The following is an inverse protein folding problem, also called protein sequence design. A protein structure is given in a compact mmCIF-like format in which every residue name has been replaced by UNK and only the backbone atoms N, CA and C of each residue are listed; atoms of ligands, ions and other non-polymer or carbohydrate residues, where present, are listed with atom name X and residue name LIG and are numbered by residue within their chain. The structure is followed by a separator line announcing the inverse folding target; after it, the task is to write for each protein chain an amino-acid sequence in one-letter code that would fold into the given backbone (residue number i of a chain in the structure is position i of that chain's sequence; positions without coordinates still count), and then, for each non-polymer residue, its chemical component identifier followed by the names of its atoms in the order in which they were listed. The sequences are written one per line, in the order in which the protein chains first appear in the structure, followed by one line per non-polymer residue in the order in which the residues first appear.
data_IF_946613796631
#
_entry.id   IF_946613796631
#
_cell.length_a   1.000
_cell.length_b   1.000
_cell.length_c   1.000
_cell.angle_alpha   90.00
_cell.angle_beta   90.00
_cell.angle_gamma   90.00
#
_symmetry.space_group_name_H-M   'P 1'
#
loop_
_entity.id
_entity.type
_entity.pdbx_description
1 polymer ?
#
# COMPACT_ATOMS: atom_id res chain seq x y z
N UNK A 1 -16.14 6.87 -25.12
CA UNK A 1 -16.10 5.84 -24.98
C UNK A 1 -14.59 5.20 -24.46
N UNK A 2 -13.82 4.32 -23.71
CA UNK A 2 -13.19 3.98 -23.29
C UNK A 2 -12.74 2.86 -24.38
N UNK A 3 -11.26 2.77 -24.84
CA UNK A 3 -10.94 1.78 -25.71
C UNK A 3 -11.67 -0.12 -25.28
N UNK A 4 -11.09 0.31 -23.89
CA UNK A 4 -12.17 -1.12 -23.55
C UNK A 4 -13.21 -1.65 -24.26
N UNK A 5 -13.92 -0.71 -24.07
CA UNK A 5 -15.43 -0.42 -24.64
C UNK A 5 -15.99 -0.81 -26.02
N UNK A 6 -14.80 0.00 -26.55
CA UNK A 6 -14.95 -0.32 -27.81
C UNK A 6 -14.58 -2.09 -28.57
N UNK A 7 -13.56 -2.16 -28.01
CA UNK A 7 -12.91 -3.69 -28.17
C UNK A 7 -13.29 -4.93 -27.88
N UNK A 8 -14.39 -4.68 -26.54
CA UNK A 8 -15.40 -5.54 -25.98
C UNK A 8 -16.49 -5.66 -26.67
N UNK A 9 -17.00 -4.64 -27.68
CA UNK A 9 -18.17 -4.19 -28.40
C UNK A 9 -17.75 -5.41 -29.75
N UNK A 10 -16.08 -5.00 -30.42
CA UNK A 10 -16.04 -5.53 -31.37
C UNK A 10 -15.74 -7.04 -31.54
N UNK A 11 -15.50 -7.38 -30.24
CA UNK A 11 -15.04 -8.90 -29.67
C UNK A 11 -16.44 -9.79 -29.86
N UNK A 12 -17.52 -9.22 -29.20
CA UNK A 12 -18.94 -9.69 -28.91
C UNK A 12 -19.62 -10.13 -30.22
N UNK A 13 -18.97 -9.07 -31.44
CA UNK A 13 -19.51 -9.12 -33.15
C UNK A 13 -18.80 -10.35 -33.33
N UNK A 14 -17.61 -10.12 -33.48
CA UNK A 14 -17.12 -11.30 -34.16
C UNK A 14 -17.15 -12.35 -33.73
N UNK A 15 -18.01 -12.92 -32.15
CA UNK A 15 -18.13 -14.18 -31.35
C UNK A 15 -19.17 -14.51 -32.12
N UNK A 16 -20.64 -13.44 -32.09
CA UNK A 16 -21.86 -13.72 -32.67
C UNK A 16 -21.68 -13.96 -33.80
N UNK A 17 -20.97 -13.07 -34.65
CA UNK A 17 -21.25 -13.11 -36.34
C UNK A 17 -20.42 -15.01 -36.60
N UNK A 18 -19.38 -15.21 -35.78
CA UNK A 18 -18.76 -16.72 -36.26
C UNK A 18 -19.71 -18.12 -35.62
N UNK A 19 -20.57 -17.30 -34.04
CA UNK A 19 -21.32 -18.76 -33.60
C UNK A 19 -22.53 -18.61 -35.22
N UNK A 20 -22.83 -17.25 -35.71
CA UNK A 20 -23.52 -17.43 -36.69
C UNK A 20 -23.45 -17.93 -37.85
N UNK A 21 -22.57 -18.07 -37.97
CA UNK A 21 -22.05 -18.05 -39.51
C UNK A 21 -22.61 -19.57 -40.05
N UNK A 22 -22.99 -20.72 -38.94
CA UNK A 22 -23.57 -21.69 -39.81
C UNK A 22 -25.10 -20.95 -40.46
N UNK A 23 -25.99 -20.94 -39.32
CA UNK A 23 -27.12 -20.30 -39.62
C UNK A 23 -26.85 -19.29 -41.05
N UNK A 24 -26.28 -17.98 -41.08
CA UNK A 24 -26.04 -17.66 -42.46
C UNK A 24 -26.28 -18.55 -43.65
N UNK A 25 -25.19 -19.19 -43.52
CA UNK A 25 -25.04 -20.23 -44.66
C UNK A 25 -26.28 -21.23 -44.92
N UNK A 26 -27.39 -21.40 -43.95
CA UNK A 26 -28.27 -22.24 -44.20
C UNK A 26 -29.39 -21.29 -44.90
N UNK A 27 -29.91 -20.75 -44.58
CA UNK A 27 -30.27 -19.34 -44.73
C UNK A 27 -29.95 -18.82 -46.20
N UNK A 28 -28.86 -18.70 -46.29
CA UNK A 28 -28.18 -18.79 -48.22
C UNK A 28 -28.35 -19.73 -48.65
N UNK A 29 -28.28 -21.04 -48.01
CA UNK A 29 -28.70 -22.17 -48.99
C UNK A 29 -30.56 -22.10 -49.31
N UNK A 30 -31.26 -21.75 -48.11
CA UNK A 30 -32.81 -21.77 -48.40
C UNK A 30 -33.24 -20.42 -49.58
N UNK A 31 -32.07 -19.43 -49.31
CA UNK A 31 -32.74 -18.01 -50.35
C UNK A 31 -32.24 -19.39 -51.72
N UNK A 32 -30.80 -19.46 -51.95
CA UNK A 32 -30.33 -20.32 -53.48
C UNK A 32 -31.76 -21.11 -54.08
N UNK A 33 -32.04 -21.97 -53.02
CA UNK A 33 -32.93 -23.00 -53.34
C UNK A 33 -33.67 -22.66 -53.69
N UNK A 34 -34.94 -21.87 -53.00
CA UNK A 34 -36.07 -20.78 -52.92
C UNK A 34 -36.01 -19.91 -54.01
N UNK A 35 -35.19 -19.45 -54.64
CA UNK A 35 -34.96 -18.35 -55.66
C UNK A 35 -34.76 -18.51 -56.92
N UNK A 36 -33.54 -20.22 -56.98
CA UNK A 36 -33.18 -20.94 -58.36
C UNK A 36 -33.94 -22.12 -58.71
N UNK A 37 -35.64 -22.19 -58.64
CA UNK A 37 -36.18 -23.08 -59.15
C UNK A 37 -35.86 -23.26 -60.72
N UNK A 38 -35.08 -23.80 -61.32
CA UNK A 38 -35.11 -23.57 -62.98
C UNK A 38 -34.68 -22.33 -63.78
N UNK A 39 -35.00 -22.64 -65.10
CA UNK A 39 -34.41 -20.98 -65.67
C UNK A 39 -35.28 -19.74 -65.47
N UNK A 40 -36.12 -20.07 -64.37
CA UNK A 40 -37.15 -18.26 -64.21
C UNK A 40 -37.30 -18.28 -62.58
N UNK A 41 -36.71 -16.94 -62.53
CA UNK A 41 -36.44 -16.60 -60.97
C UNK A 41 -38.55 -15.89 -61.12
N UNK A 42 -39.23 -16.97 -60.18
CA UNK A 42 -40.37 -16.80 -59.68
C UNK A 42 -40.36 -17.28 -57.97
N UNK A 43 -40.71 -15.45 -57.32
CA UNK A 43 -41.07 -15.59 -56.39
C UNK A 43 -42.50 -15.37 -55.69
N UNK A 44 -42.80 -17.01 -55.26
CA UNK A 44 -44.45 -16.86 -54.76
C UNK A 44 -44.56 -16.07 -53.72
N UNK A 45 -45.68 -15.65 -53.14
CA UNK A 45 -46.13 -14.76 -51.77
C UNK A 45 -45.81 -15.52 -50.90
N UNK A 46 -46.02 -16.42 -50.81
CA UNK A 46 -45.52 -17.65 -49.68
C UNK A 46 -43.77 -17.83 -49.50
N UNK A 47 -43.50 -17.65 -50.97
CA UNK A 47 -41.81 -17.84 -50.23
C UNK A 47 -40.90 -16.62 -49.89
N UNK A 48 -41.57 -15.52 -50.41
CA UNK A 48 -41.25 -14.64 -49.85
C UNK A 48 -41.87 -14.15 -48.22
N UNK A 49 -42.69 -14.68 -47.69
CA UNK A 49 -43.08 -14.28 -46.44
C UNK A 49 -42.20 -15.16 -45.68
N UNK A 50 -41.86 -16.83 -46.07
CA UNK A 50 -40.95 -17.16 -45.41
C UNK A 50 -39.27 -16.75 -45.41
N UNK A 51 -39.15 -16.14 -46.75
CA UNK A 51 -37.24 -15.56 -46.76
C UNK A 51 -37.26 -14.49 -45.77
N UNK A 52 -38.80 -13.71 -45.64
CA UNK A 52 -38.59 -12.59 -45.08
C UNK A 52 -38.44 -13.53 -43.19
N UNK A 53 -39.48 -14.05 -42.84
CA UNK A 53 -39.57 -14.59 -41.27
C UNK A 53 -38.13 -15.07 -41.20
N UNK A 54 -37.31 -15.83 -42.21
CA UNK A 54 -36.12 -16.36 -42.05
C UNK A 54 -34.81 -15.32 -41.90
N UNK A 55 -34.57 -14.44 -42.89
CA UNK A 55 -33.94 -13.38 -42.18
C UNK A 55 -34.54 -11.99 -40.68
N UNK A 56 -35.60 -12.37 -40.41
CA UNK A 56 -36.10 -11.50 -39.04
C UNK A 56 -35.29 -12.46 -38.10
N UNK A 57 -35.63 -13.82 -37.90
CA UNK A 57 -34.93 -14.69 -37.14
C UNK A 57 -33.79 -14.75 -36.96
N UNK A 58 -32.76 -14.55 -38.87
CA UNK A 58 -31.29 -14.66 -38.27
C UNK A 58 -30.73 -13.35 -37.89
N UNK A 59 -31.41 -12.07 -38.20
CA UNK A 59 -31.06 -10.91 -37.34
C UNK A 59 -31.05 -11.21 -35.97
N UNK A 60 -32.37 -11.59 -35.72
CA UNK A 60 -32.68 -11.46 -33.76
C UNK A 60 -31.58 -12.64 -33.24
N UNK A 61 -31.77 -13.99 -33.94
CA UNK A 61 -30.48 -14.16 -33.42
C UNK A 61 -28.59 -14.13 -33.27
N UNK A 62 -28.52 -13.64 -34.26
CA UNK A 62 -27.37 -12.84 -34.44
C UNK A 62 -27.46 -11.70 -33.12
N UNK A 63 -28.23 -10.72 -33.15
CA UNK A 63 -28.10 -9.58 -32.09
C UNK A 63 -28.64 -10.72 -30.42
N UNK A 64 -28.86 -11.70 -30.49
CA UNK A 64 -29.33 -12.54 -29.50
C UNK A 64 -28.32 -12.97 -28.69
N UNK A 65 -27.18 -13.42 -29.85
CA UNK A 65 -25.50 -13.80 -29.34
C UNK A 65 -24.58 -12.83 -28.87
N UNK A 66 -25.20 -11.85 -29.91
CA UNK A 66 -24.13 -10.65 -29.15
C UNK A 66 -24.79 -9.66 -27.98
N UNK A 67 -25.85 -10.23 -27.45
CA UNK A 67 -26.13 -9.93 -25.53
C UNK A 67 -26.07 -10.91 -25.24
N UNK A 68 -25.71 -11.75 -25.35
CA UNK A 68 -25.29 -13.10 -24.66
C UNK A 68 -24.19 -12.84 -23.70
N UNK A 69 -24.69 -13.35 -22.49
CA UNK A 69 -23.27 -13.12 -21.72
C UNK A 69 -22.02 -13.94 -21.49
N UNK A 70 -20.97 -13.34 -22.43
CA UNK A 70 -19.62 -14.28 -22.74
C UNK A 70 -19.05 -14.37 -20.91
N UNK A 71 -19.21 -15.99 -20.82
CA UNK A 71 -18.62 -15.91 -19.85
C UNK A 71 -16.92 -15.67 -18.50
N UNK A 72 -16.83 -15.08 -20.17
CA UNK A 72 -15.21 -13.96 -19.61
C UNK A 72 -15.46 -12.75 -20.13
N UNK A 73 -15.65 -11.64 -19.32
CA UNK A 73 -15.87 -10.47 -19.91
C UNK A 73 -14.59 -9.84 -19.82
N UNK A 74 -13.83 -8.82 -21.23
CA UNK A 74 -12.57 -8.28 -21.22
C UNK A 74 -12.50 -6.93 -20.36
N UNK A 75 -13.71 -6.31 -19.77
CA UNK A 75 -14.48 -5.24 -18.90
C UNK A 75 -14.06 -5.50 -17.22
N UNK A 76 -13.94 -4.70 -16.71
CA UNK A 76 -14.20 -4.67 -15.36
C UNK A 76 -15.87 -3.80 -15.24
N UNK A 77 -16.74 -4.57 -14.99
CA UNK A 77 -17.92 -4.15 -14.45
C UNK A 77 -18.21 -2.64 -14.17
N UNK A 78 -17.82 -2.03 -13.15
CA UNK A 78 -18.21 -1.12 -12.14
C UNK A 78 -17.26 -0.10 -13.36
N UNK A 79 -15.99 -0.38 -13.50
CA UNK A 79 -15.22 0.77 -13.93
C UNK A 79 -15.18 0.58 -15.94
N UNK A 80 -15.89 0.18 -16.02
CA UNK A 80 -15.96 -0.03 -17.50
C UNK A 80 -14.11 -0.26 -18.39
N UNK A 81 -13.76 -0.43 -17.46
CA UNK A 81 -11.92 -0.13 -18.12
C UNK A 81 -12.03 -1.42 -18.17
N UNK A 82 -10.54 -1.79 -18.87
CA UNK A 82 -9.82 -3.34 -18.59
C UNK A 82 -9.84 -4.72 -17.45
N UNK A 83 -10.17 -5.49 -17.28
CA UNK A 83 -10.27 -6.40 -16.01
C UNK A 83 -8.32 -6.40 -15.96
N UNK A 84 -8.08 -6.95 -14.73
CA UNK A 84 -6.65 -7.37 -14.77
C UNK A 84 -6.13 -8.18 -15.42
N UNK A 85 -6.37 -9.53 -16.01
CA UNK A 85 -6.41 -10.25 -16.82
C UNK A 85 -6.32 -9.81 -18.18
N UNK A 86 -7.03 -9.09 -18.42
CA UNK A 86 -7.15 -8.73 -20.01
C UNK A 86 -6.07 -7.96 -19.47
N UNK A 87 -6.07 -6.61 -19.30
CA UNK A 87 -5.01 -5.83 -18.67
C UNK A 87 -3.54 -6.29 -19.17
N UNK A 88 -3.08 -7.23 -18.09
CA UNK A 88 -2.02 -8.06 -18.02
C UNK A 88 -1.47 -8.48 -20.02
N UNK A 89 -2.85 -9.37 -20.22
CA UNK A 89 -2.54 -9.74 -21.67
C UNK A 89 -2.22 -8.66 -22.69
N UNK A 90 -2.74 -7.70 -22.43
CA UNK A 90 -2.73 -6.61 -23.34
C UNK A 90 -1.36 -5.71 -23.43
N UNK A 91 -0.69 -5.84 -22.28
CA UNK A 91 0.73 -5.30 -22.11
C UNK A 91 1.93 -6.08 -22.88
N UNK A 92 1.49 -7.30 -23.35
CA UNK A 92 2.27 -8.17 -23.88
C UNK A 92 2.56 -7.67 -25.25
N UNK A 93 1.27 -7.48 -25.79
CA UNK A 93 1.42 -7.24 -27.56
C UNK A 93 1.49 -5.01 -27.05
N UNK A 94 1.72 -4.23 -26.33
CA UNK A 94 1.55 -2.97 -26.48
C UNK A 94 2.57 -2.37 -26.20
N UNK A 95 3.34 -3.48 -25.53
CA UNK A 95 4.95 -2.89 -24.91
C UNK A 95 5.08 -1.49 -24.60
N UNK A 96 4.24 -0.87 -23.24
CA UNK A 96 4.41 0.18 -22.57
C UNK A 96 5.77 1.07 -22.67
N UNK A 97 5.86 2.40 -22.81
CA UNK A 97 7.07 2.57 -22.48
C UNK A 97 7.23 3.06 -21.18
N UNK A 98 5.92 3.44 -20.74
CA UNK A 98 5.88 3.84 -19.19
C UNK A 98 4.02 2.77 -18.62
N UNK A 99 4.36 2.72 -17.49
CA UNK A 99 3.15 1.88 -16.57
C UNK A 99 2.86 2.66 -15.15
N UNK A 100 1.55 3.52 -14.94
CA UNK A 100 1.43 3.83 -13.78
C UNK A 100 0.41 2.75 -13.14
N UNK A 101 0.07 3.20 -11.92
CA UNK A 101 -0.92 3.16 -11.21
C UNK A 101 -1.23 4.07 -10.35
N UNK A 102 -2.75 4.23 -10.34
CA UNK A 102 -3.83 5.60 -9.22
C UNK A 102 -4.08 4.52 -8.47
N UNK A 103 -4.48 5.37 -7.22
CA UNK A 103 -4.93 4.32 -5.75
C UNK A 103 -5.59 5.35 -5.12
N UNK A 104 -7.06 4.91 -4.79
CA UNK A 104 -7.57 5.91 -4.17
C UNK A 104 -7.70 5.08 -2.57
N UNK A 105 -7.05 6.12 -1.94
CA UNK A 105 -6.34 5.32 -0.49
C UNK A 105 -8.07 5.76 0.67
N UNK A 106 -8.61 6.09 0.43
CA UNK A 106 -9.50 6.65 1.28
C UNK A 106 -11.44 5.73 0.74
N UNK A 107 -11.10 4.70 0.32
CA UNK A 107 -11.76 4.12 -1.00
C UNK A 107 -12.57 3.58 0.39
N UNK A 108 -11.72 2.77 1.25
CA UNK A 108 -12.76 1.66 2.00
C UNK A 108 -13.64 2.60 3.05
N UNK A 109 -13.02 3.69 3.80
CA UNK A 109 -13.39 4.80 4.82
C UNK A 109 -15.28 5.03 3.84
N UNK A 110 -14.86 5.27 2.43
CA UNK A 110 -15.99 6.00 1.38
C UNK A 110 -16.90 4.75 1.59
N UNK A 111 -15.90 3.37 0.74
CA UNK A 111 -17.48 2.20 1.22
C UNK A 111 -18.32 2.16 2.41
N UNK A 112 -17.94 2.69 3.92
CA UNK A 112 -18.48 2.43 5.02
C UNK A 112 -19.84 3.50 5.46
N UNK A 113 -19.00 4.91 4.66
CA UNK A 113 -20.12 6.01 4.41
C UNK A 113 -21.11 6.29 3.86
N UNK A 114 -21.07 5.47 2.22
CA UNK A 114 -21.96 5.69 1.21
C UNK A 114 -22.17 4.29 0.69
N UNK A 115 -23.36 4.50 -0.07
CA UNK A 115 -23.72 3.12 -0.87
C UNK A 115 -22.83 2.72 -1.66
N UNK A 116 -23.39 1.25 -2.06
CA UNK A 116 -22.69 0.18 -3.38
C UNK A 116 -22.46 1.39 -4.53
N UNK A 117 -23.79 1.39 -4.95
CA UNK A 117 -24.24 2.51 -6.01
C UNK A 117 -23.43 3.27 -6.08
N UNK A 118 -23.29 4.24 -5.12
CA UNK A 118 -22.51 5.71 -5.11
C UNK A 118 -21.28 5.33 -5.48
N UNK A 119 -20.41 4.50 -4.72
CA UNK A 119 -18.96 3.95 -5.06
C UNK A 119 -18.83 3.67 -6.34
N UNK A 120 -19.46 2.31 -6.86
CA UNK A 120 -19.71 2.20 -8.58
C UNK A 120 -19.48 3.54 -9.03
N UNK A 121 -20.33 4.42 -9.09
CA UNK A 121 -20.87 5.37 -9.89
C UNK A 121 -19.36 6.87 -9.61
N UNK A 122 -18.52 6.92 -8.18
CA UNK A 122 -17.34 7.19 -8.14
C UNK A 122 -16.38 6.52 -8.76
N UNK A 123 -16.16 5.39 -8.57
CA UNK A 123 -15.09 4.66 -9.83
C UNK A 123 -15.15 4.55 -11.19
N UNK A 124 -16.54 4.46 -11.52
CA UNK A 124 -17.05 4.97 -12.98
C UNK A 124 -16.48 6.33 -13.52
N UNK A 125 -16.93 6.97 -13.06
CA UNK A 125 -16.27 8.47 -13.15
C UNK A 125 -15.31 8.86 -13.09
N UNK A 126 -14.50 8.03 -11.99
CA UNK A 126 -12.84 8.42 -12.17
C UNK A 126 -12.47 7.32 -13.32
N UNK A 127 -12.78 6.53 -14.18
CA UNK A 127 -12.22 6.11 -14.83
C UNK A 127 -12.90 6.69 -16.12
N UNK A 128 -13.73 7.52 -16.31
CA UNK A 128 -14.13 8.40 -17.57
C UNK A 128 -12.91 9.47 -17.58
N UNK A 129 -12.81 10.26 -16.45
CA UNK A 129 -12.56 11.04 -16.43
C UNK A 129 -10.71 11.04 -16.98
N UNK A 130 -10.16 10.05 -16.48
CA UNK A 130 -8.83 9.22 -16.63
C UNK A 130 -8.86 9.29 -18.12
N UNK A 131 -10.18 8.70 -18.96
CA UNK A 131 -10.05 8.76 -20.54
C UNK A 131 -9.91 10.27 -21.21
N UNK A 132 -10.85 11.23 -20.51
CA UNK A 132 -10.63 11.96 -21.17
C UNK A 132 -9.61 13.09 -21.01
N UNK A 133 -8.71 13.25 -19.73
CA UNK A 133 -7.55 13.96 -19.44
C UNK A 133 -6.52 13.48 -20.22
N UNK A 134 -6.44 12.05 -20.86
CA UNK A 134 -5.50 11.80 -21.67
C UNK A 134 -5.79 11.85 -22.58
N UNK A 135 -7.23 11.90 -23.43
CA UNK A 135 -7.94 11.85 -24.93
C UNK A 135 -7.19 13.74 -25.25
N UNK A 136 -7.68 14.30 -24.60
CA UNK A 136 -6.88 15.91 -24.23
C UNK A 136 -5.57 16.62 -24.13
N UNK A 137 -4.56 15.70 -23.92
CA UNK A 137 -3.20 15.33 -24.28
C UNK A 137 -3.22 14.71 -25.13
N UNK A 138 -4.01 14.44 -26.60
CA UNK A 138 -3.62 13.75 -27.71
C UNK A 138 -2.95 12.38 -26.95
N UNK A 139 -3.52 11.74 -26.14
CA UNK A 139 -3.02 10.10 -25.75
C UNK A 139 -4.54 9.55 -26.22
N UNK A 140 -4.69 9.13 -27.47
CA UNK A 140 -5.88 8.14 -27.72
C UNK A 140 -6.02 6.72 -27.47
N UNK A 141 -4.67 6.31 -27.68
CA UNK A 141 -4.21 4.86 -27.18
C UNK A 141 -3.70 4.36 -25.65
N UNK A 142 -4.26 4.89 -24.67
CA UNK A 142 -4.46 4.93 -23.58
C UNK A 142 -5.24 3.61 -23.00
N UNK A 143 -3.85 2.28 -22.20
CA UNK A 143 -5.09 1.72 -21.67
C UNK A 143 -5.06 1.98 -20.34
N UNK A 144 -6.67 1.47 -19.94
CA UNK A 144 -6.77 1.79 -18.73
C UNK A 144 -7.70 0.74 -18.21
N UNK A 145 -6.75 -0.33 -17.14
CA UNK A 145 -7.81 -1.04 -16.60
C UNK A 145 -7.59 -1.02 -15.04
N UNK A 146 -8.62 -1.92 -14.44
CA UNK A 146 -8.64 -1.70 -13.14
C UNK A 146 -8.04 -3.33 -12.24
N UNK A 147 -7.88 -2.56 -11.31
CA UNK A 147 -6.91 -4.16 -10.29
C UNK A 147 -7.48 -3.84 -8.76
N UNK A 148 -7.61 -4.48 -8.29
CA UNK A 148 -8.04 -4.81 -6.61
C UNK A 148 -8.81 -3.25 -6.16
N UNK A 149 -9.85 -3.89 -6.44
CA UNK A 149 -10.97 -2.42 -5.61
C UNK A 149 -10.40 -1.01 -5.52
N UNK A 150 -9.58 -0.63 -5.46
CA UNK A 150 -9.06 0.75 -5.61
C UNK A 150 -7.89 1.61 -6.78
N UNK A 151 -7.85 0.39 -6.83
CA UNK A 151 -6.30 0.63 -8.05
C UNK A 151 -7.18 0.81 -9.59
N UNK A 152 -6.43 1.73 -9.97
CA UNK A 152 -6.64 1.84 -11.41
C UNK A 152 -5.06 1.95 -12.18
N UNK A 153 -4.83 0.55 -13.13
CA UNK A 153 -3.83 0.30 -14.05
C UNK A 153 -3.95 1.12 -15.54
N UNK A 154 -2.58 2.21 -15.69
CA UNK A 154 -2.84 3.16 -17.13
C UNK A 154 -1.47 2.62 -17.54
N UNK A 155 -1.36 2.16 -19.11
CA UNK A 155 0.03 1.76 -19.64
C UNK A 155 -0.11 2.79 -21.24
N UNK A 156 1.39 3.28 -21.22
CA UNK A 156 1.27 4.41 -21.93
C UNK A 156 2.88 4.57 -22.83
N UNK A 157 2.77 4.91 -23.94
CA UNK A 157 3.75 5.29 -24.99
C UNK A 157 4.43 6.61 -24.82
N UNK A 158 4.21 7.25 -24.01
CA UNK A 158 5.08 8.54 -23.68
C UNK A 158 5.82 9.06 -22.99
N UNK A 159 6.32 10.22 -22.71
CA UNK A 159 7.10 10.11 -21.87
C UNK A 159 6.91 10.45 -20.14
N UNK A 160 7.28 10.09 -18.96
CA UNK A 160 6.95 9.86 -17.73
C UNK A 160 6.93 11.29 -17.36
N UNK A 161 7.43 12.33 -17.76
CA UNK A 161 7.48 13.48 -16.71
C UNK A 161 5.52 14.19 -17.85
N UNK A 162 5.77 14.07 -18.71
CA UNK A 162 3.97 14.39 -18.98
C UNK A 162 2.84 13.57 -18.51
N UNK A 163 3.24 12.23 -18.10
CA UNK A 163 2.51 11.62 -17.17
C UNK A 163 2.17 11.81 -16.22
N UNK A 164 3.16 12.10 -15.37
CA UNK A 164 2.99 12.48 -13.69
C UNK A 164 2.13 14.42 -13.88
N UNK A 165 2.34 15.37 -15.15
CA UNK A 165 1.90 16.49 -15.10
C UNK A 165 0.05 16.01 -14.96
N UNK A 166 -0.14 15.14 -16.30
CA UNK A 166 -1.43 14.86 -16.73
C UNK A 166 -2.54 14.19 -15.37
N UNK A 167 -1.51 12.80 -14.67
CA UNK A 167 -2.01 12.74 -13.10
C UNK A 167 -2.06 13.52 -11.77
N UNK A 168 -1.12 14.69 -11.94
CA UNK A 168 -1.18 15.66 -10.49
C UNK A 168 -2.71 16.60 -11.29
N UNK A 169 -2.76 17.37 -12.59
CA UNK A 169 -3.91 18.11 -12.74
C UNK A 169 -4.91 17.06 -12.55
N UNK A 170 -5.22 15.72 -12.78
CA UNK A 170 -6.38 15.18 -12.44
C UNK A 170 -6.68 14.89 -10.97
N UNK A 171 -5.70 14.66 -10.22
CA UNK A 171 -5.86 14.79 -8.67
C UNK A 171 -6.43 16.16 -8.49
N UNK A 172 -5.88 16.86 -8.61
CA UNK A 172 -6.14 18.40 -8.44
C UNK A 172 -7.24 19.49 -8.55
N UNK A 173 -7.99 18.75 -9.72
CA UNK A 173 -9.26 18.79 -10.49
C UNK A 173 -10.24 18.06 -9.86
N UNK A 174 -10.16 16.70 -9.23
CA UNK A 174 -11.07 15.81 -9.42
C UNK A 174 -10.59 15.03 -7.55
N UNK A 175 -10.28 16.09 -6.80
CA UNK A 175 -10.18 15.95 -5.39
C UNK A 175 -11.09 16.18 -4.81
N UNK A 176 -12.65 16.14 -5.26
CA UNK A 176 -14.06 16.28 -5.22
C UNK A 176 -14.59 15.69 -5.97
N UNK A 177 -15.50 15.07 -6.27
CA UNK A 177 -16.57 14.15 -6.92
C UNK A 177 -17.55 13.79 -6.15
N UNK A 178 -18.78 14.27 -7.13
CA UNK A 178 -19.70 14.64 -6.94
C UNK A 178 -20.43 14.51 -5.33
N UNK A 179 -19.53 15.33 -4.37
CA UNK A 179 -19.42 15.77 -2.91
C UNK A 179 -18.90 14.77 -2.35
N UNK A 180 -18.06 13.86 -2.82
CA UNK A 180 -17.21 13.06 -2.22
C UNK A 180 -15.92 13.43 -2.21
N UNK A 181 -15.05 13.69 -1.55
CA UNK A 181 -13.49 13.99 -0.94
C UNK A 181 -13.12 12.46 -1.46
N UNK A 182 -12.09 12.58 -2.70
CA UNK A 182 -11.80 11.34 -2.78
C UNK A 182 -9.93 11.38 -2.50
N UNK A 183 -8.90 10.71 -1.58
CA UNK A 183 -7.73 10.91 -1.76
C UNK A 183 -7.15 9.69 -3.00
N UNK A 184 -6.15 10.42 -3.45
CA UNK A 184 -5.34 10.13 -4.07
C UNK A 184 -3.89 9.70 -4.21
N UNK A 185 -2.89 8.84 -4.20
CA UNK A 185 -1.58 8.43 -4.99
C UNK A 185 -1.85 7.54 -6.04
N UNK A 186 -0.59 8.08 -6.78
CA UNK A 186 0.19 7.00 -7.80
C UNK A 186 1.63 7.02 -7.96
N UNK A 187 2.04 6.29 -8.66
CA UNK A 187 3.00 6.13 -8.88
C UNK A 187 3.14 5.56 -10.55
N UNK A 188 4.80 5.84 -10.95
CA UNK A 188 5.08 5.51 -12.30
C UNK A 188 6.51 5.08 -12.88
N UNK A 189 6.30 3.96 -13.49
CA UNK A 189 7.37 2.86 -13.51
C UNK A 189 7.76 3.03 -15.07
N UNK A 190 8.82 3.27 -15.24
CA UNK A 190 9.63 3.78 -16.73
C UNK A 190 10.01 2.51 -17.15
N UNK A 191 10.04 1.99 -18.63
CA UNK A 191 10.88 0.60 -18.79
C UNK A 191 10.52 -0.50 -18.36
N UNK A 192 9.10 -0.75 -18.44
CA UNK A 192 8.42 -1.91 -17.48
C UNK A 192 8.96 -3.21 -18.36
N UNK A 193 9.79 -4.25 -17.72
CA UNK A 193 10.35 -5.76 -17.96
C UNK A 193 9.00 -6.42 -18.52
N UNK A 194 9.46 -7.42 -19.36
CA UNK A 194 8.37 -8.37 -19.98
C UNK A 194 7.37 -8.73 -18.81
N UNK A 195 7.56 -8.92 -17.54
CA UNK A 195 7.15 -9.61 -16.12
C UNK A 195 6.27 -8.23 -16.09
N UNK A 196 5.12 -8.19 -16.40
CA UNK A 196 4.01 -7.19 -16.22
C UNK A 196 3.46 -7.47 -14.78
N UNK A 197 3.78 -8.11 -14.12
CA UNK A 197 3.21 -8.94 -12.95
C UNK A 197 3.59 -7.97 -11.64
N UNK A 198 5.19 -8.38 -12.30
CA UNK A 198 6.29 -7.76 -11.20
C UNK A 198 5.66 -6.55 -11.40
N UNK A 199 6.06 -5.68 -11.99
CA UNK A 199 6.16 -4.20 -12.34
C UNK A 199 5.09 -3.82 -11.90
N UNK A 200 3.43 -4.17 -11.90
CA UNK A 200 2.45 -3.96 -10.67
C UNK A 200 2.69 -3.91 -9.36
N UNK A 201 3.36 -4.93 -8.86
CA UNK A 201 3.75 -5.35 -8.04
C UNK A 201 4.90 -3.91 -7.37
N UNK A 202 5.41 -3.86 -8.27
CA UNK A 202 6.99 -2.45 -7.87
C UNK A 202 6.15 -1.32 -7.49
N UNK A 203 4.66 -0.83 -8.25
CA UNK A 203 4.06 0.07 -8.04
C UNK A 203 3.25 0.14 -7.42
N UNK A 204 2.92 -0.87 -6.52
CA UNK A 204 2.08 -0.96 -5.14
C UNK A 204 3.53 -0.50 -4.11
N UNK A 205 4.74 -1.35 -4.07
CA UNK A 205 5.62 -0.78 -3.16
C UNK A 205 6.02 0.56 -3.33
N UNK A 206 6.25 1.22 -4.55
CA UNK A 206 6.39 2.47 -4.62
C UNK A 206 5.39 3.65 -3.78
N UNK A 207 4.14 2.71 -4.14
CA UNK A 207 2.70 3.96 -3.49
C UNK A 207 2.60 3.39 -1.56
N UNK A 208 3.32 2.16 -1.60
CA UNK A 208 3.17 2.15 -0.03
C UNK A 208 4.29 2.71 0.36
N UNK A 209 5.06 3.23 0.09
CA UNK A 209 6.53 3.99 0.68
C UNK A 209 6.25 5.47 1.04
N UNK A 210 5.06 5.98 -0.14
CA UNK A 210 4.48 7.06 0.43
C UNK A 210 3.92 7.93 1.77
N UNK A 211 4.94 8.61 2.42
CA UNK A 211 4.13 8.89 3.78
C UNK A 211 3.04 10.03 3.29
N UNK A 212 2.72 10.35 4.25
CA UNK A 212 1.14 11.24 4.39
C UNK A 212 2.03 12.77 4.13
N UNK A 213 3.34 13.39 4.99
CA UNK A 213 3.69 13.71 5.10
C UNK A 213 4.92 14.09 3.69
N UNK A 214 4.55 13.40 2.84
CA UNK A 214 5.78 13.40 1.47
C UNK A 214 4.59 14.64 0.66
N UNK A 215 3.63 15.17 0.92
CA UNK A 215 2.74 16.18 -0.09
C UNK A 215 3.39 17.14 -0.45
N UNK A 216 4.28 17.45 0.48
CA UNK A 216 5.46 18.70 0.15
C UNK A 216 6.83 18.68 -0.74
N UNK A 217 6.74 17.51 -0.96
CA UNK A 217 8.36 16.92 -1.60
C UNK A 217 7.52 16.12 -2.67
N UNK A 218 6.72 15.90 -3.93
CA UNK A 218 5.73 15.18 -4.24
C UNK A 218 6.68 14.69 -5.90
N UNK A 219 7.81 15.30 -6.29
CA UNK A 219 8.50 14.75 -7.44
C UNK A 219 9.15 13.58 -7.13
N UNK A 220 10.46 13.26 -6.30
CA UNK A 220 11.20 12.88 -6.01
C UNK A 220 11.05 10.71 -6.31
N UNK A 221 9.70 10.90 -5.33
CA UNK A 221 9.59 9.04 -5.11
C UNK A 221 8.65 8.50 -5.84
N UNK A 222 7.99 9.38 -6.45
CA UNK A 222 6.61 9.04 -7.52
C UNK A 222 7.08 8.07 -8.86
N UNK A 223 7.81 8.09 -10.15
CA UNK A 223 8.64 8.05 -11.02
C UNK A 223 9.91 7.09 -10.40
N UNK A 224 10.16 6.00 -11.08
CA UNK A 224 11.08 4.63 -10.81
C UNK A 224 11.58 4.38 -11.88
N UNK A 225 12.60 3.26 -12.85
CA UNK A 225 13.02 3.05 -13.46
C UNK A 225 12.76 1.19 -12.93
N UNK A 226 12.28 0.20 -14.04
CA UNK A 226 12.11 -0.77 -13.33
C UNK A 226 13.29 -1.90 -13.59
N UNK A 227 14.52 -1.49 -13.75
CA UNK A 227 16.07 -2.25 -13.50
C UNK A 227 16.40 -1.84 -12.53
N UNK A 228 16.32 -0.26 -11.76
CA UNK A 228 16.36 0.33 -10.26
C UNK A 228 15.48 -0.57 -9.59
N UNK A 229 14.39 -0.42 -9.69
CA UNK A 229 13.37 -1.63 -8.45
C UNK A 229 13.79 -3.03 -8.21
N UNK A 230 14.11 -3.67 -9.68
CA UNK A 230 14.73 -4.65 -9.25
C UNK A 230 16.10 -5.33 -9.02
N UNK A 231 16.65 -4.30 -8.88
CA UNK A 231 18.35 -4.61 -8.39
C UNK A 231 18.22 -3.67 -6.85
N UNK A 232 17.25 -2.87 -6.44
CA UNK A 232 17.15 -3.06 -4.84
C UNK A 232 16.28 -3.72 -4.51
N UNK A 233 15.52 -4.66 -5.11
CA UNK A 233 14.66 -6.13 -4.25
C UNK A 233 16.01 -7.06 -4.42
N UNK A 234 16.75 -7.05 -5.45
CA UNK A 234 18.16 -8.19 -5.07
C UNK A 234 18.56 -8.03 -4.14
N UNK A 235 19.04 -6.70 -3.80
CA UNK A 235 19.87 -6.36 -2.60
C UNK A 235 19.26 -6.54 -1.61
N UNK A 236 17.79 -6.18 -1.22
CA UNK A 236 16.69 -6.80 0.28
C UNK A 236 17.19 -8.32 0.24
N UNK A 237 16.86 -8.50 -0.64
CA UNK A 237 16.97 -10.19 -0.23
C UNK A 237 18.11 -10.58 -0.06
N UNK A 238 19.00 -10.43 -0.77
CA UNK A 238 20.08 -10.66 -0.41
C UNK A 238 20.72 -10.47 1.25
N UNK A 239 20.79 -9.10 1.50
CA UNK A 239 21.32 -8.63 2.71
C UNK A 239 20.49 -9.23 3.97
N UNK A 240 18.83 -9.57 3.43
CA UNK A 240 18.47 -10.42 4.56
C UNK A 240 18.89 -11.74 4.92
N UNK A 241 18.93 -12.43 3.56
CA UNK A 241 19.78 -13.29 3.78
C UNK A 241 21.29 -13.60 4.32
N UNK A 242 21.77 -12.68 4.54
CA UNK A 242 23.41 -12.63 4.58
C UNK A 242 23.33 -12.00 6.31
N UNK A 243 22.17 -11.38 6.60
CA UNK A 243 21.73 -11.08 8.14
C UNK A 243 22.47 -9.70 8.12
N UNK A 244 22.87 -9.21 7.14
CA UNK A 244 23.73 -7.78 7.03
C UNK A 244 22.25 -6.36 7.78
N UNK A 245 22.12 -6.05 8.86
CA UNK A 245 21.61 -5.31 8.96
C UNK A 245 22.59 -4.01 9.66
N UNK A 246 22.27 -2.69 9.27
CA UNK A 246 22.86 -1.66 9.65
C UNK A 246 22.51 -0.89 10.63
N UNK A 247 22.52 -1.09 12.09
CA UNK A 247 21.46 -0.35 13.28
C UNK A 247 22.23 1.16 13.82
N UNK A 248 21.31 1.80 13.95
CA UNK A 248 21.55 3.54 14.49
C UNK A 248 20.65 3.50 15.51
N UNK A 249 21.90 3.59 16.92
CA UNK A 249 21.02 4.03 17.83
C UNK A 249 20.71 5.24 18.56
N UNK A 250 18.88 5.61 18.51
CA UNK A 250 18.74 7.73 18.92
C UNK A 250 18.92 7.35 20.35
N UNK A 251 19.36 8.09 20.85
CA UNK A 251 19.47 8.23 22.54
C UNK A 251 18.16 8.90 22.74
N UNK A 252 17.39 7.56 23.89
CA UNK A 252 16.47 9.07 24.84
C UNK A 252 17.11 9.17 26.24
N UNK A 253 16.69 10.89 25.99
CA UNK A 253 17.57 11.25 27.73
C UNK A 253 16.22 11.45 28.52
N UNK A 254 16.16 10.66 29.82
CA UNK A 254 15.72 10.56 30.76
C UNK A 254 15.76 11.78 31.44
N UNK A 255 14.27 12.20 31.46
CA UNK A 255 14.22 13.81 32.10
C UNK A 255 14.67 13.98 33.61
N UNK A 256 14.31 13.22 34.36
CA UNK A 256 14.11 12.95 35.66
C UNK A 256 16.05 13.03 36.37
N UNK A 257 17.03 12.47 35.82
CA UNK A 257 18.52 12.35 36.22
C UNK A 257 19.31 12.57 34.62
N UNK A 258 18.82 13.25 34.10
CA UNK A 258 19.42 14.13 33.02
C UNK A 258 20.18 12.65 32.01
N UNK A 259 20.26 11.19 32.01
CA UNK A 259 20.77 10.29 31.61
C UNK A 259 20.31 9.84 30.43
N UNK A 260 21.09 9.06 29.44
CA UNK A 260 20.53 7.76 28.44
C UNK A 260 20.42 6.85 28.96
N UNK A 261 19.42 5.90 29.31
CA UNK A 261 19.37 4.49 29.94
C UNK A 261 18.51 3.81 28.86
N UNK A 262 18.04 4.64 27.46
CA UNK A 262 17.42 4.02 26.43
C UNK A 262 17.77 4.61 25.24
N UNK A 263 17.98 3.61 23.89
CA UNK A 263 18.36 3.68 22.77
C UNK A 263 17.29 3.08 21.52
N UNK A 264 16.31 3.64 21.06
CA UNK A 264 15.78 3.31 19.78
C UNK A 264 16.32 2.86 18.50
N UNK A 265 15.92 2.17 18.17
CA UNK A 265 16.96 1.56 16.76
C UNK A 265 16.20 1.31 15.71
N UNK A 266 16.71 2.18 15.19
CA UNK A 266 16.59 2.45 13.83
C UNK A 266 17.75 2.13 12.69
N UNK A 267 17.14 0.83 11.70
CA UNK A 267 17.49 -0.17 10.89
C UNK A 267 17.41 0.78 9.24
N UNK A 268 18.60 0.16 8.64
CA UNK A 268 19.00 0.23 7.38
C UNK A 268 19.36 -0.89 6.90
N UNK A 269 19.22 -1.14 5.62
CA UNK A 269 19.53 -2.58 4.85
C UNK A 269 21.36 -2.00 4.27
N UNK A 270 21.97 -2.40 4.11
CA UNK A 270 23.15 -2.06 3.71
C UNK A 270 23.57 -2.42 2.34
N UNK A 271 22.80 -1.75 1.11
CA UNK A 271 23.26 -1.96 -0.03
C UNK A 271 24.71 -2.09 -0.86
N UNK A 272 25.14 -3.52 -1.60
CA UNK A 272 26.65 -3.61 -2.07
C UNK A 272 26.10 -2.71 -3.24
N UNK A 273 25.39 -2.10 -4.30
CA UNK A 273 25.54 -1.26 -5.29
C UNK A 273 24.70 -0.33 -5.25
N UNK A 274 24.29 0.31 -3.85
CA UNK A 274 23.77 1.51 -4.10
C UNK A 274 23.46 1.92 -2.63
N UNK A 275 23.04 3.76 -2.19
CA UNK A 275 22.84 3.82 -0.89
C UNK A 275 22.29 3.26 -0.07
N UNK A 276 22.32 2.85 1.02
CA UNK A 276 21.58 2.16 2.08
C UNK A 276 19.93 2.16 1.83
N UNK A 277 19.52 1.55 2.10
CA UNK A 277 18.00 1.39 1.51
C UNK A 277 17.29 1.27 3.02
N UNK A 278 16.77 2.63 2.93
CA UNK A 278 15.39 2.58 4.33
C UNK A 278 14.43 2.42 4.45
N UNK A 279 13.99 2.31 5.62
CA UNK A 279 12.29 1.14 6.08
C UNK A 279 11.49 1.55 4.46
N UNK A 280 10.70 2.61 4.76
CA UNK A 280 10.07 3.17 3.75
C UNK A 280 10.16 2.61 2.38
N UNK A 281 11.44 2.23 2.05
CA UNK A 281 11.15 1.85 0.54
C UNK A 281 11.42 0.17 0.64
N UNK A 282 12.13 -0.47 1.69
CA UNK A 282 12.29 -2.09 1.93
C UNK A 282 11.23 -3.14 2.81
N UNK A 283 10.40 -2.03 3.35
CA UNK A 283 9.46 -2.60 4.27
C UNK A 283 7.98 -3.24 3.48
N UNK A 284 7.87 -2.45 2.48
CA UNK A 284 6.86 -3.04 1.35
C UNK A 284 7.12 -3.94 0.60
N UNK A 285 8.43 -4.20 0.45
CA UNK A 285 9.43 -5.29 -0.93
C UNK A 285 9.06 -6.82 0.54
N UNK A 286 9.90 -6.32 1.86
CA UNK A 286 10.01 -7.69 2.80
C UNK A 286 8.50 -8.47 2.65
N UNK A 287 7.58 -7.05 3.14
CA UNK A 287 6.09 -7.75 3.38
C UNK A 287 5.75 -8.09 1.97
N UNK A 288 5.77 -8.12 0.95
CA UNK A 288 5.20 -8.43 -0.22
C UNK A 288 5.86 -9.75 -0.88
N UNK A 289 7.28 -10.28 0.03
CA UNK A 289 8.23 -11.13 -0.22
C UNK A 289 7.78 -12.02 0.61
N UNK A 290 7.20 -11.76 1.80
CA UNK A 290 6.53 -12.37 2.83
C UNK A 290 8.02 -12.87 4.01
N UNK A 291 8.92 -11.96 3.74
CA UNK A 291 10.05 -12.19 4.22
C UNK A 291 10.30 -11.50 5.80
N UNK A 292 9.18 -10.79 6.16
CA UNK A 292 9.24 -10.20 7.16
C UNK A 292 9.32 -10.79 8.90
N UNK A 293 8.92 -12.12 8.79
CA UNK A 293 9.25 -13.13 10.00
C UNK A 293 10.83 -13.24 10.09
N UNK A 294 11.20 -13.32 9.06
CA UNK A 294 12.77 -13.63 8.07
C UNK A 294 13.53 -12.19 9.49
N UNK A 295 13.29 -11.53 8.68
CA UNK A 295 13.99 -9.98 8.62
C UNK A 295 13.50 -9.86 10.53
N UNK A 296 12.50 -10.00 10.82
CA UNK A 296 12.24 -9.23 12.07
C UNK A 296 12.70 -10.44 13.61
N UNK A 297 13.22 -11.77 13.29
CA UNK A 297 13.84 -12.83 13.95
C UNK A 297 15.08 -12.40 13.76
N UNK A 298 15.85 -11.69 12.50
CA UNK A 298 17.07 -11.30 12.24
C UNK A 298 17.68 -10.24 13.38
N UNK A 299 16.28 -9.43 13.20
CA UNK A 299 16.44 -7.90 13.87
C UNK A 299 16.94 -8.01 15.62
N UNK A 300 16.07 -8.83 16.07
CA UNK A 300 15.85 -8.99 17.71
C UNK A 300 16.87 -10.11 18.09
N UNK A 301 17.17 -10.62 17.22
CA UNK A 301 18.62 -11.62 17.33
C UNK A 301 19.60 -10.85 17.74
N UNK A 302 19.97 -10.04 16.82
CA UNK A 302 20.76 -8.86 16.32
C UNK A 302 20.90 -8.09 18.04
N UNK A 303 19.84 -7.76 18.54
CA UNK A 303 19.66 -6.80 19.74
C UNK A 303 19.88 -7.65 20.64
N UNK A 304 19.44 -8.67 21.01
CA UNK A 304 19.83 -9.65 22.11
C UNK A 304 21.33 -9.66 22.00
N UNK A 305 22.06 -10.03 21.11
CA UNK A 305 23.48 -10.69 20.83
C UNK A 305 24.48 -8.97 21.38
N UNK A 306 23.74 -8.11 20.94
CA UNK A 306 24.27 -6.88 21.64
C UNK A 306 24.12 -6.24 22.93
N UNK A 307 23.25 -6.84 23.91
CA UNK A 307 22.58 -6.76 24.75
C UNK A 307 23.77 -6.85 26.03
N UNK A 308 24.65 -7.89 26.21
CA UNK A 308 26.05 -8.16 26.69
C UNK A 308 26.82 -7.40 26.41
N UNK A 309 27.35 -6.55 25.69
CA UNK A 309 28.09 -5.46 24.87
C UNK A 309 28.07 -4.51 25.79
N UNK A 310 27.03 -4.27 26.68
CA UNK A 310 26.57 -2.52 26.85
C UNK A 310 26.20 -2.77 28.45
N UNK A 311 26.06 -1.57 29.02
CA UNK A 311 25.79 -1.70 30.38
C UNK A 311 24.13 -2.19 31.06
N UNK A 312 24.64 -2.92 32.13
CA UNK A 312 23.03 -3.53 32.40
C UNK A 312 22.15 -2.44 32.46
N UNK A 313 22.19 -1.57 32.69
CA UNK A 313 21.10 -0.46 33.05
C UNK A 313 20.20 0.01 31.16
N UNK A 314 21.16 -0.37 30.14
CA UNK A 314 20.95 -0.16 29.22
C UNK A 314 19.66 -0.78 28.37
N UNK A 315 18.72 -0.05 28.21
CA UNK A 315 17.22 -0.61 27.40
C UNK A 315 17.41 -0.24 26.03
N UNK A 316 16.96 -1.25 25.23
CA UNK A 316 16.98 -0.93 23.27
C UNK A 316 15.48 -0.54 23.21
N UNK A 317 14.68 0.06 22.39
CA UNK A 317 12.99 0.19 22.16
C UNK A 317 13.37 -0.33 20.38
N UNK A 318 12.76 -0.97 19.68
CA UNK A 318 13.06 -0.90 18.47
C UNK A 318 11.27 -1.91 18.02
N UNK A 319 10.58 -1.54 16.79
CA UNK A 319 9.86 -2.18 15.96
C UNK A 319 9.51 -3.43 15.87
N UNK A 320 8.95 -4.38 15.98
CA UNK A 320 8.20 -5.46 15.21
C UNK A 320 7.14 -5.91 14.67
N UNK A 321 6.73 -6.48 13.76
CA UNK A 321 5.46 -6.37 12.80
C UNK A 321 4.35 -7.23 13.55
N UNK A 322 3.16 -6.86 13.79
CA UNK A 322 2.04 -7.65 14.24
C UNK A 322 1.86 -8.83 13.73
N UNK A 323 2.46 -9.18 12.32
CA UNK A 323 2.55 -10.65 11.62
C UNK A 323 3.49 -11.44 12.80
N UNK A 324 4.34 -10.61 12.81
CA UNK A 324 5.72 -11.97 13.73
C UNK A 324 4.91 -12.35 15.38
N UNK A 325 4.68 -11.02 15.86
CA UNK A 325 4.43 -11.03 17.53
C UNK A 325 3.10 -12.29 17.31
N UNK A 326 2.29 -12.41 16.48
CA UNK A 326 1.26 -12.97 16.55
C UNK A 326 1.72 -14.57 16.44
N UNK A 327 2.97 -14.67 15.65
CA UNK A 327 3.35 -16.17 15.36
C UNK A 327 4.15 -16.84 16.38
N UNK A 328 3.61 -18.06 16.67
CA UNK A 328 3.98 -18.92 17.91
C UNK A 328 5.28 -19.21 17.71
N UNK A 329 5.55 -19.71 16.46
CA UNK A 329 6.97 -20.49 16.51
C UNK A 329 8.03 -19.35 16.06
N UNK A 330 7.54 -17.97 15.85
CA UNK A 330 8.81 -17.08 16.08
C UNK A 330 8.42 -16.35 17.85
N UNK A 331 7.66 -16.78 18.51
CA UNK A 331 7.77 -16.19 19.82
C UNK A 331 8.90 -16.94 20.76
N UNK A 332 8.32 -18.74 20.54
CA UNK A 332 9.06 -19.64 21.03
C UNK A 332 10.58 -19.73 20.88
N UNK A 333 10.91 -19.89 19.30
CA UNK A 333 12.26 -18.84 19.26
C UNK A 333 12.85 -18.17 19.75
N UNK A 334 12.21 -16.80 20.03
CA UNK A 334 13.05 -15.88 20.76
C UNK A 334 12.71 -15.96 22.32
N UNK A 335 11.97 -16.75 22.92
CA UNK A 335 12.41 -16.94 24.27
C UNK A 335 13.18 -17.66 24.67
N UNK A 336 13.14 -18.65 23.83
CA UNK A 336 14.16 -20.23 23.94
C UNK A 336 15.99 -18.81 23.62
N UNK A 337 15.55 -18.05 22.50
CA UNK A 337 17.22 -17.33 22.93
C UNK A 337 17.21 -16.41 23.75
N UNK A 338 16.04 -15.58 24.38
CA UNK A 338 16.32 -14.96 25.82
C UNK A 338 17.20 -15.96 26.67
N UNK A 339 16.41 -16.78 26.75
CA UNK A 339 16.93 -18.32 27.73
C UNK A 339 18.13 -18.40 27.77
N UNK A 340 18.76 -18.60 26.26
CA UNK A 340 20.32 -19.19 26.26
C UNK A 340 21.00 -17.87 26.39
N UNK A 341 20.93 -16.77 26.07
CA UNK A 341 21.36 -15.99 26.11
C UNK A 341 21.82 -15.02 27.55
N UNK A 342 20.86 -15.84 28.74
CA UNK A 342 20.30 -14.98 29.85
C UNK A 342 20.31 -13.89 29.90
N UNK A 343 19.55 -13.25 28.83
CA UNK A 343 19.22 -12.07 28.75
C UNK A 343 17.78 -11.40 29.59
N UNK A 344 18.04 -10.14 30.72
CA UNK A 344 16.90 -9.60 31.33
C UNK A 344 16.20 -8.95 30.26
N UNK A 345 15.04 -9.62 29.60
CA UNK A 345 13.92 -9.43 28.57
C UNK A 345 13.34 -8.13 29.06
N UNK A 346 13.85 -7.50 30.33
CA UNK A 346 12.51 -6.15 30.47
C UNK A 346 13.94 -4.94 29.74
N UNK A 347 14.80 -5.15 29.54
CA UNK A 347 15.66 -4.34 28.89
C UNK A 347 15.25 -4.01 27.39
N UNK A 348 14.27 -5.24 26.95
CA UNK A 348 13.62 -4.86 25.73
C UNK A 348 12.43 -4.25 25.24
N UNK A 349 12.31 -3.16 24.73
CA UNK A 349 11.07 -2.53 24.49
C UNK A 349 10.55 -2.47 23.10
N UNK A 350 8.85 -3.24 23.11
CA UNK A 350 8.73 -3.40 21.59
C UNK A 350 8.04 -2.54 21.24
N UNK A 351 8.12 -1.86 20.28
CA UNK A 351 7.50 -0.75 19.52
C UNK A 351 6.14 -1.28 18.68
N UNK A 352 4.84 -0.75 19.44
CA UNK A 352 3.83 -1.26 18.03
C UNK A 352 3.28 0.16 17.19
N UNK A 353 3.14 0.08 16.25
CA UNK A 353 2.32 1.15 15.75
C UNK A 353 0.54 0.49 14.95
N UNK A 354 0.14 1.38 15.41
CA UNK A 354 -1.09 0.92 14.91
C UNK A 354 -2.15 1.87 14.80
N UNK A 355 -2.22 1.53 13.27
CA UNK A 355 -3.04 2.79 12.72
C UNK A 355 -4.51 2.22 12.85
N UNK A 356 -5.22 1.61 13.12
CA UNK A 356 -6.24 0.40 12.73
C UNK A 356 -6.42 -0.39 13.76
N UNK A 357 -7.65 -0.17 14.81
CA UNK A 357 -8.06 -1.47 16.06
C UNK A 357 -7.98 -2.89 15.01
N UNK A 358 -7.22 -3.75 15.75
CA UNK A 358 -7.45 -4.86 14.97
C UNK A 358 -8.72 -5.93 15.01
N UNK A 359 -9.18 -6.79 14.37
CA UNK A 359 -10.63 -7.68 14.29
C UNK A 359 -10.62 -8.38 15.38
N UNK A 360 -9.68 -9.04 15.50
CA UNK A 360 -9.24 -9.81 16.97
C UNK A 360 -8.68 -9.17 18.00
N UNK A 361 -9.30 -8.06 18.45
CA UNK A 361 -8.63 -7.29 19.42
C UNK A 361 -8.17 -8.24 21.10
N UNK A 362 -9.07 -8.72 21.21
CA UNK A 362 -8.78 -9.83 22.53
C UNK A 362 -7.51 -10.60 22.21
N UNK A 363 -7.05 -11.76 21.33
CA UNK A 363 -6.08 -12.26 20.72
C UNK A 363 -5.41 -11.63 20.60
N UNK A 364 -5.00 -10.40 20.23
CA UNK A 364 -3.86 -9.51 19.89
C UNK A 364 -3.41 -9.18 21.59
N UNK A 365 -4.41 -8.29 22.33
CA UNK A 365 -3.90 -7.98 23.55
C UNK A 365 -3.47 -9.26 24.11
N UNK A 366 -3.98 -10.71 24.07
CA UNK A 366 -3.02 -11.52 24.52
C UNK A 366 -2.00 -12.05 24.27
N UNK A 367 -1.65 -11.55 22.68
CA UNK A 367 -0.48 -12.06 22.23
C UNK A 367 0.49 -10.89 23.07
N UNK A 368 0.16 -9.86 23.29
CA UNK A 368 1.06 -8.94 23.78
C UNK A 368 1.05 -9.13 25.40
N UNK A 369 0.31 -9.38 25.84
CA UNK A 369 0.37 -10.00 27.65
C UNK A 369 1.32 -10.99 27.90
N UNK A 370 1.35 -12.04 26.82
CA UNK A 370 2.55 -13.01 26.38
C UNK A 370 4.05 -12.20 26.63
N UNK A 371 4.17 -11.55 26.01
CA UNK A 371 5.57 -10.87 25.91
C UNK A 371 5.75 -10.37 27.03
N UNK A 372 4.65 -9.67 27.76
CA UNK A 372 5.07 -9.06 29.16
C UNK A 372 5.53 -9.74 30.14
N UNK A 373 4.49 -10.69 30.27
CA UNK A 373 4.79 -12.21 31.44
C UNK A 373 5.81 -12.79 30.87
N UNK A 374 6.59 -12.14 29.45
CA UNK A 374 8.16 -13.20 30.29
C UNK A 374 8.86 -11.34 30.13
N UNK A 375 8.47 -10.53 30.88
CA UNK A 375 9.56 -9.77 31.39
C UNK A 375 9.87 -8.33 30.03
N UNK A 376 9.23 -8.54 28.69
CA UNK A 376 9.15 -7.56 28.02
C UNK A 376 8.76 -6.25 28.08
N UNK A 377 8.91 -5.40 27.62
CA UNK A 377 8.33 -4.37 27.66
C UNK A 377 7.80 -3.45 26.42
N UNK A 378 6.38 -2.98 26.36
CA UNK A 378 5.49 -2.40 25.50
C UNK A 378 5.69 -1.19 25.34
N UNK A 379 5.72 -0.83 24.31
CA UNK A 379 5.66 0.87 23.87
C UNK A 379 4.60 0.79 22.80
N UNK A 380 3.71 2.44 22.89
CA UNK A 380 2.63 2.44 21.45
C UNK A 380 3.55 3.44 21.20
N UNK A 381 3.42 3.36 20.04
CA UNK A 381 4.28 4.64 18.85
C UNK A 381 2.85 5.41 18.10
N UNK A 382 3.60 7.12 18.01
CA UNK A 382 2.54 7.74 17.16
C UNK A 382 1.21 7.84 17.98
N UNK A 383 1.36 8.03 19.72
CA UNK A 383 0.18 7.97 20.70
C UNK A 383 -0.76 9.28 20.41
N UNK A 384 -1.60 9.26 20.08
CA UNK A 384 -2.33 10.61 20.08
C UNK A 384 -2.81 10.97 18.59
N UNK A 385 -2.30 10.48 17.56
CA UNK A 385 -2.24 10.36 16.14
C UNK A 385 -3.73 9.69 15.74
N UNK A 386 -4.22 8.76 16.36
CA UNK A 386 -5.30 8.18 15.68
C UNK A 386 -6.29 7.34 17.24
N UNK A 387 -7.56 7.14 16.45
CA UNK A 387 -8.49 6.58 17.86
C UNK A 387 -7.93 5.15 18.47
N UNK A 388 -7.02 4.75 17.46
CA UNK A 388 -6.67 3.03 17.34
C UNK A 388 -5.84 3.33 18.86
N UNK A 389 -4.92 3.82 18.85
CA UNK A 389 -3.93 3.78 19.88
C UNK A 389 -4.57 3.80 21.44
N UNK A 390 -5.92 4.71 21.41
CA UNK A 390 -6.44 4.97 23.05
C UNK A 390 -7.42 3.90 22.82
N UNK A 391 -8.42 3.26 21.74
CA UNK A 391 -8.69 1.93 22.26
C UNK A 391 -7.83 1.31 22.89
N UNK A 392 -6.70 0.90 22.51
CA UNK A 392 -5.53 -0.07 23.13
C UNK A 392 -5.73 0.06 24.89
N UNK A 393 -5.35 1.38 24.85
CA UNK A 393 -4.79 1.69 26.12
C UNK A 393 -6.47 1.06 27.27
N UNK A 394 -7.48 1.22 26.74
CA UNK A 394 -8.65 0.52 27.28
C UNK A 394 -8.28 0.15 27.91
N UNK A 395 -7.62 -0.96 26.82
CA UNK A 395 -7.58 -2.88 27.42
C UNK A 395 -6.74 -3.60 27.87
N UNK A 396 -5.74 -2.61 27.62
CA UNK A 396 -3.79 -3.12 27.68
C UNK A 396 -3.24 -2.15 28.19
N UNK A 397 -2.44 -2.28 29.34
CA UNK A 397 -1.29 -1.31 30.18
C UNK A 397 -0.34 -1.69 29.50
N UNK A 398 -0.33 -0.52 28.43
CA UNK A 398 1.87 0.05 28.01
C UNK A 398 2.42 0.38 29.08
N UNK A 399 3.33 0.00 29.25
CA UNK A 399 4.89 0.49 29.99
C UNK A 399 5.54 1.56 29.37
N UNK A 400 4.95 2.24 27.96
CA UNK A 400 5.51 3.38 27.50
C UNK A 400 4.28 4.18 26.66
N UNK A 401 4.34 5.25 26.05
CA UNK A 401 3.92 6.22 24.63
C UNK A 401 4.86 6.66 24.49
N UNK A 402 4.35 6.70 22.98
CA UNK A 402 5.51 7.30 22.46
C UNK A 402 4.06 8.69 21.38
N UNK A 403 4.92 9.53 21.85
CA UNK A 403 3.86 11.33 21.18
C UNK A 403 4.10 11.02 19.80
N UNK A 404 3.01 11.15 18.70
CA UNK A 404 3.16 11.53 17.51
C UNK A 404 3.54 13.06 17.38
N UNK A 405 4.38 12.88 16.14
CA UNK A 405 5.26 14.37 15.98
C UNK A 405 4.76 15.50 15.92
N UNK A 406 3.40 15.82 15.58
CA UNK A 406 2.70 16.87 15.42
C UNK A 406 2.62 17.84 16.89
N UNK A 407 2.31 16.66 17.85
CA UNK A 407 2.45 17.34 19.43
C UNK A 407 3.45 17.77 19.94
N UNK A 408 4.66 18.03 18.83
CA UNK A 408 6.49 18.08 19.47
C UNK A 408 6.97 19.41 18.40
N UNK A 409 5.81 19.47 17.43
CA UNK A 409 6.65 20.30 16.11
C UNK A 409 5.39 21.48 16.73
N UNK A 410 4.49 21.25 16.55
CA UNK A 410 3.82 22.31 17.16
C UNK A 410 3.47 22.54 18.71
N UNK A 411 4.52 22.81 19.35
CA UNK A 411 4.34 22.98 21.02
C UNK A 411 4.11 24.48 20.91
N UNK A 412 4.37 25.29 20.24
CA UNK A 412 3.60 27.01 20.19
C UNK A 412 2.31 27.14 20.40
N UNK A 413 1.38 26.10 19.61
CA UNK A 413 0.10 26.40 19.25
C UNK A 413 -0.61 25.57 21.23
N UNK A 414 -1.26 26.94 21.55
CA UNK A 414 -2.14 26.19 22.79
C UNK A 414 -2.70 25.43 22.66
N UNK A 415 -3.81 24.66 21.47
CA UNK A 415 -4.31 23.96 21.36
C UNK A 415 -3.68 22.62 21.82
N UNK A 416 -2.52 22.78 20.41
CA UNK A 416 -1.60 21.61 20.42
C UNK A 416 -1.22 21.16 22.03
N UNK A 417 -0.41 22.53 23.07
CA UNK A 417 -0.22 22.20 24.15
C UNK A 417 -0.63 21.91 25.28
N UNK A 418 -2.11 22.34 25.13
CA UNK A 418 -3.38 21.75 25.71
C UNK A 418 -3.69 20.82 25.89
N UNK A 419 -3.88 19.88 24.83
CA UNK A 419 -3.76 18.48 24.29
C UNK A 419 -2.93 17.10 24.85
N UNK A 420 -1.16 17.50 24.16
CA UNK A 420 0.16 17.15 24.77
C UNK A 420 0.03 17.19 26.34
N UNK A 421 -0.42 18.61 27.08
CA UNK A 421 -0.39 18.26 28.49
C UNK A 421 -1.71 17.31 28.81
N UNK A 422 -2.70 17.22 28.63
CA UNK A 422 -3.75 16.53 28.76
C UNK A 422 -3.74 14.62 28.97
N UNK A 423 -2.78 14.45 27.94
CA UNK A 423 -2.38 12.75 27.22
C UNK A 423 -0.96 12.47 28.17
N UNK A 424 -0.87 13.77 28.89
CA UNK A 424 0.55 13.35 29.65
C UNK A 424 0.15 12.95 30.74
N UNK A 425 -0.49 14.14 31.49
CA UNK A 425 -1.31 13.77 32.64
C UNK A 425 -1.98 12.60 32.87
N UNK A 426 -3.00 11.88 31.30
CA UNK A 426 -3.50 10.12 31.81
C UNK A 426 -2.75 9.21 31.56
N UNK A 427 -1.18 9.57 30.85
CA UNK A 427 -0.62 8.51 31.42
C UNK A 427 0.29 8.83 32.60
N UNK A 428 0.71 9.81 33.03
CA UNK A 428 1.16 9.62 34.23
C UNK A 428 0.01 8.39 35.45
N UNK A 429 -1.13 9.23 35.09
CA UNK A 429 -2.54 8.75 36.16
C UNK A 429 -2.39 6.89 35.75
N UNK A 430 -2.11 6.86 34.85
CA UNK A 430 -2.03 5.34 34.05
C UNK A 430 -0.42 4.58 34.42
N UNK A 431 0.28 5.06 35.52
CA UNK A 431 1.67 4.91 35.41
C UNK A 431 2.18 4.54 33.91
N UNK A 432 2.37 5.17 32.94
CA UNK A 432 2.80 5.01 32.01
C UNK A 432 4.00 6.04 31.42
N UNK A 433 5.18 5.47 31.23
CA UNK A 433 6.26 6.18 30.70
C UNK A 433 5.76 7.45 29.59
N UNK A 434 6.17 8.08 29.43
CA UNK A 434 6.08 8.97 28.04
C UNK A 434 7.10 9.46 27.34
N UNK A 435 7.66 9.23 26.16
CA UNK A 435 8.47 9.88 24.91
C UNK A 435 8.19 10.47 24.17
N UNK A 436 8.71 11.97 24.07
CA UNK A 436 8.64 12.96 23.08
C UNK A 436 9.89 12.84 22.23
N UNK A 437 9.60 12.43 20.84
CA UNK A 437 10.07 12.70 19.47
C UNK A 437 10.32 13.83 18.90
N UNK A 438 11.05 13.85 18.33
CA UNK A 438 11.27 15.26 17.36
C UNK A 438 12.51 16.86 18.24
N UNK A 439 12.68 16.68 19.28
CA UNK A 439 13.16 17.91 19.79
C UNK A 439 14.09 18.06 19.11
N UNK A 440 14.12 19.16 18.60
CA UNK A 440 15.46 19.74 17.79
C UNK A 440 16.03 20.97 18.46
N UNK A 441 15.62 21.74 19.31
CA UNK A 441 16.26 22.82 20.28
C UNK A 441 15.51 22.44 21.73
N UNK A 442 16.48 23.08 22.18
CA UNK A 442 16.51 23.72 23.74
C UNK A 442 15.09 24.39 24.29
N UNK A 443 14.78 25.03 23.39
CA UNK A 443 13.52 25.80 24.03
C UNK A 443 11.61 24.34 24.46
N UNK A 444 11.82 23.69 23.13
CA UNK A 444 11.34 22.52 23.39
C UNK A 444 11.10 21.41 24.35
N UNK A 445 12.94 21.41 24.36
CA UNK A 445 13.26 20.61 25.35
C UNK A 445 12.98 21.41 27.02
N UNK A 446 12.79 22.72 27.43
CA UNK A 446 12.40 22.81 28.04
C UNK A 446 10.64 23.01 28.58
N UNK A 447 10.16 23.11 27.39
CA UNK A 447 8.69 22.57 27.67
C UNK A 447 8.05 21.19 27.75
N UNK A 448 8.88 20.78 27.65
CA UNK A 448 8.64 19.34 27.96
C UNK A 448 9.04 18.60 28.60
N UNK A 449 10.19 19.39 29.98
CA UNK A 449 10.18 18.67 30.96
C UNK A 449 9.36 19.66 31.95
N UNK A 450 8.79 20.70 31.64
CA UNK A 450 8.20 21.59 32.65
C UNK A 450 6.50 20.47 32.48
N UNK A 451 6.25 20.06 31.00
CA UNK A 451 5.26 19.16 31.42
C UNK A 451 5.00 17.86 32.09
N UNK A 452 6.27 17.57 32.28
CA UNK A 452 6.63 16.18 32.78
C UNK A 452 6.82 15.06 32.30
N UNK A 453 7.70 15.30 30.54
CA UNK A 453 7.55 14.15 30.22
C UNK A 453 8.76 13.21 30.70
N UNK A 454 8.63 11.94 30.62
CA UNK A 454 10.05 11.00 31.41
C UNK A 454 11.13 10.82 30.05
N UNK A 455 10.92 11.08 29.00
CA UNK A 455 11.99 10.08 27.92
C UNK A 455 11.94 11.65 26.82
N UNK A 456 12.80 12.15 26.16
CA UNK A 456 13.15 13.13 25.07
C UNK A 456 14.06 12.38 24.03
N UNK A 457 13.52 12.43 22.59
CA UNK A 457 14.64 12.17 21.67
C UNK A 457 14.51 13.22 20.89
N UNK A 458 15.66 13.37 19.85
CA UNK A 458 15.96 14.48 19.15
C UNK A 458 16.96 15.01 18.68
N UNK A 459 17.26 15.86 18.05
CA UNK A 459 19.05 16.38 17.65
C UNK A 459 19.13 17.64 18.41
N UNK A 460 17.95 17.98 19.10
CA UNK A 460 18.49 19.00 20.05
C UNK A 460 18.99 18.10 21.42
N UNK A 461 19.30 16.98 21.26
CA UNK A 461 19.31 15.82 22.86
C UNK A 461 20.17 15.02 22.29
N UNK A 462 20.40 14.72 21.45
CA UNK A 462 21.87 13.60 20.80
C UNK A 462 21.75 13.22 19.37
N UNK A 463 22.78 13.30 18.75
CA UNK A 463 22.66 12.42 17.45
C UNK A 463 22.82 10.95 17.60
N UNK A 464 22.26 10.14 16.34
CA UNK A 464 22.37 8.65 16.33
C UNK A 464 23.44 8.58 16.07
N UNK A 465 24.46 7.40 17.29
CA UNK A 465 25.36 6.23 17.12
C UNK A 465 25.43 5.19 16.33
N UNK A 466 26.58 4.93 15.83
CA UNK A 466 26.13 3.54 15.05
C UNK A 466 26.69 2.90 16.21
N UNK A 467 26.57 1.10 15.95
CA UNK A 467 27.03 0.32 16.68
C UNK A 467 28.42 0.14 17.58
N UNK A 468 29.25 0.29 16.78
CA UNK A 468 30.62 0.80 17.52
C UNK A 468 30.94 1.72 18.21
N UNK A 469 30.22 2.81 18.14
CA UNK A 469 30.53 4.06 18.75
C UNK A 469 29.58 3.78 20.53
N UNK A 470 28.41 3.04 20.14
CA UNK A 470 27.58 2.63 20.99
C UNK A 470 28.38 1.65 22.03
N UNK A 471 29.30 0.70 22.03
CA UNK A 471 29.92 -0.64 22.26
C UNK A 471 30.88 0.07 23.32
N UNK A 472 31.68 1.14 22.15
CA UNK A 472 33.16 1.79 22.57
C UNK A 472 32.47 2.72 24.05
N UNK A 473 30.95 3.48 23.66
CA UNK A 473 30.79 4.01 25.20
C UNK A 473 30.35 3.35 26.31
N UNK A 474 30.38 2.12 26.74
CA UNK A 474 30.27 1.30 27.54
C UNK A 474 30.56 0.19 27.59
N UNK A 475 31.80 0.42 27.09
CA UNK A 475 33.21 -0.53 28.02
C UNK A 475 34.33 0.47 27.56
#
# INVERSE_FOLDING_TARGET
MLLSQKEERGRRFTLALRAGMPVLILVFLVFYTTIYNGDTLIISIKDGILLAALTFITIYFIYFLMNLSVQETMIDQTTQGFNKKTFIKKLQHYKPKSLACLSIENLTSLSENYSSDQIDNLLYTISRKLNLIFKQNDLDTVLIGRDRGSEFLIALNDNHEHIQTILETLIEENSRINNIEVDYKFAIITNPHENFKKAILQLRDIIASQSRDDNKQKHTHTIKDAKELSNIEKDVIATIQKKKLLLSFRPLLNTSNDTIDTYEIAIKLKSETHQDILPRVYLPIINRLGLGREYDFTLIKHVIDLLPLVDETISFTFNLSPFSLRDSSFQEKLFAYLDEKQIDPSRLIIQLYERKTHHDLSGYLKTLNNFRSHGMKICIDNFGSSNASMEYMKHFKFDMVQFDRDYVTNLEDETTYAMLHSLIDMAKNLHIQTVAKWVDNEAQKTKLKVLGINYIQGFGVSKPIDEETLINRYN
#
